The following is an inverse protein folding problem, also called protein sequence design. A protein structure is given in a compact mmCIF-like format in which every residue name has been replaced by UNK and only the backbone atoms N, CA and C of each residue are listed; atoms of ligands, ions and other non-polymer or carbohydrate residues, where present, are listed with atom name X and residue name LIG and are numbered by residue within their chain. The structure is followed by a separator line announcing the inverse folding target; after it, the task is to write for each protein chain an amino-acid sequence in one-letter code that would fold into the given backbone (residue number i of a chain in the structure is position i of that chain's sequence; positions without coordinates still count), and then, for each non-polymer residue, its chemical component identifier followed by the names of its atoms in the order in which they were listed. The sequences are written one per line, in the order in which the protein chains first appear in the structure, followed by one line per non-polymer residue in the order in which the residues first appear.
data_IF_069758979042
#
_entry.id   IF_069758979042
#
_cell.length_a   1.000
_cell.length_b   1.000
_cell.length_c   1.000
_cell.angle_alpha   90.00
_cell.angle_beta   90.00
_cell.angle_gamma   90.00
#
_symmetry.space_group_name_H-M   'P 1'
#
loop_
_entity.id
_entity.type
_entity.pdbx_description
1 polymer ?
#
# COMPACT_ATOMS: atom_id res chain seq x y z
N UNK A 1 6.77 16.33 -10.09
CA UNK A 1 5.46 16.80 -9.32
C UNK A 1 5.85 18.46 -9.14
N UNK A 2 4.87 19.58 -9.01
CA UNK A 2 4.78 20.63 -8.59
C UNK A 2 4.21 20.26 -7.27
N UNK A 3 4.53 21.52 -6.33
CA UNK A 3 3.96 21.35 -4.44
C UNK A 3 2.21 21.47 -4.62
N UNK A 4 1.64 21.60 -5.62
CA UNK A 4 0.19 21.34 -5.19
C UNK A 4 0.07 20.14 -5.52
N UNK A 5 0.66 18.82 -6.79
CA UNK A 5 0.42 18.05 -6.68
C UNK A 5 1.33 16.99 -5.77
N UNK A 6 1.93 17.18 -4.90
CA UNK A 6 2.66 17.01 -3.58
C UNK A 6 1.44 16.93 -2.53
N UNK A 7 1.13 18.12 -2.46
CA UNK A 7 0.09 18.36 -1.65
C UNK A 7 -1.20 17.18 -1.72
N UNK A 8 -1.61 17.57 -2.69
CA UNK A 8 -3.04 15.85 -3.43
C UNK A 8 -2.22 15.41 -3.35
N UNK A 9 -1.32 14.25 -3.35
CA UNK A 9 -0.85 12.71 -3.47
C UNK A 9 -0.87 12.60 -1.74
N UNK A 10 -0.19 13.93 -1.24
CA UNK A 10 -0.32 13.51 0.29
C UNK A 10 -1.59 12.86 0.98
N UNK A 11 -2.41 13.90 1.01
CA UNK A 11 -3.57 13.95 1.20
C UNK A 11 -4.41 12.30 0.49
N UNK A 12 -4.40 12.31 -0.62
CA UNK A 12 -4.99 10.94 -0.93
C UNK A 12 -3.93 9.66 -0.62
N UNK A 13 -2.97 9.84 -0.26
CA UNK A 13 -2.30 8.72 0.75
C UNK A 13 -2.71 8.94 2.24
N UNK A 14 -3.22 9.73 2.78
CA UNK A 14 -3.56 9.69 4.21
C UNK A 14 -5.67 8.98 3.97
N UNK A 15 -6.29 9.29 3.12
CA UNK A 15 -7.48 9.15 3.01
C UNK A 15 -7.50 7.82 2.81
N UNK A 16 -6.43 7.17 1.90
CA UNK A 16 -6.74 5.42 1.35
C UNK A 16 -6.77 5.15 2.72
N UNK A 17 -5.25 5.05 3.67
CA UNK A 17 -4.68 4.78 4.59
C UNK A 17 -5.40 4.85 5.72
N UNK A 18 -6.44 5.63 6.15
CA UNK A 18 -7.31 6.28 6.83
C UNK A 18 -8.56 4.73 6.75
N UNK A 19 -9.14 4.81 4.87
CA UNK A 19 -9.92 4.16 4.86
C UNK A 19 -9.37 2.43 4.98
N UNK A 20 -8.46 2.33 4.68
CA UNK A 20 -7.72 0.94 5.41
C UNK A 20 -7.59 0.07 6.18
N UNK A 21 -7.24 0.88 7.38
CA UNK A 21 -7.54 1.33 8.78
C UNK A 21 -9.13 0.86 9.54
N UNK A 22 -10.14 1.35 8.97
CA UNK A 22 -11.29 1.38 9.22
C UNK A 22 -11.92 -0.17 8.72
N UNK A 23 -11.51 -0.59 7.29
CA UNK A 23 -12.12 -1.46 6.83
C UNK A 23 -11.41 -2.91 7.45
N UNK A 24 -9.97 -2.72 7.71
CA UNK A 24 -9.69 -3.89 8.62
C UNK A 24 -9.96 -3.69 10.18
N UNK A 25 -10.46 -2.54 10.58
CA UNK A 25 -11.12 -2.75 11.48
C UNK A 25 -12.64 -3.07 11.65
N UNK A 26 -13.20 -3.52 11.14
CA UNK A 26 -14.52 -3.63 10.96
C UNK A 26 -14.51 -5.50 10.49
N UNK A 27 -13.21 -5.61 9.70
CA UNK A 27 -12.90 -7.19 9.64
C UNK A 27 -12.49 -7.95 11.06
N UNK A 28 -11.54 -7.24 11.85
CA UNK A 28 -11.37 -7.44 12.72
C UNK A 28 -12.11 -7.79 14.07
N UNK A 29 -13.31 -6.76 14.24
CA UNK A 29 -14.00 -7.11 14.86
C UNK A 29 -15.30 -8.24 14.91
N UNK A 30 -15.49 -8.72 13.23
CA UNK A 30 -16.20 -9.74 12.49
C UNK A 30 -15.94 -10.77 13.05
N UNK A 31 -14.21 -11.15 13.03
CA UNK A 31 -13.84 -12.07 13.03
C UNK A 31 -12.85 -12.76 13.98
N UNK A 32 -13.81 -11.63 15.39
CA UNK A 32 -12.88 -11.85 16.58
C UNK A 32 -11.29 -12.22 16.49
N UNK A 33 -10.43 -11.74 15.64
CA UNK A 33 -9.03 -11.30 15.15
C UNK A 33 -8.12 -11.54 16.03
N UNK A 34 -7.13 -12.28 16.71
CA UNK A 34 -6.17 -12.31 17.61
C UNK A 34 -5.77 -11.33 18.02
N UNK A 35 -5.42 -10.94 18.87
CA UNK A 35 -4.59 -9.01 18.96
C UNK A 35 -3.27 -9.05 18.63
N UNK A 36 -2.39 -10.42 18.63
CA UNK A 36 -1.05 -10.40 17.86
C UNK A 36 -1.18 -10.23 16.35
N UNK A 37 -2.61 -10.45 15.62
CA UNK A 37 -2.58 -10.57 14.29
C UNK A 37 -2.71 -8.64 13.64
N UNK A 38 -3.50 -8.49 14.99
CA UNK A 38 -4.33 -7.29 14.92
C UNK A 38 -3.05 -6.13 14.73
N UNK A 39 -2.38 -6.51 15.87
CA UNK A 39 -0.94 -5.81 16.02
C UNK A 39 0.09 -5.69 14.95
N UNK A 40 0.23 -7.01 14.57
CA UNK A 40 1.54 -7.47 13.38
C UNK A 40 0.99 -6.72 12.29
N UNK A 41 -0.51 -6.65 11.89
CA UNK A 41 -0.80 -5.97 10.47
C UNK A 41 -1.22 -4.41 10.91
N UNK A 42 -1.40 -3.87 11.95
CA UNK A 42 -1.51 -2.13 12.12
C UNK A 42 -0.25 -1.59 12.16
N UNK A 43 0.89 -3.05 12.62
CA UNK A 43 2.55 -2.27 12.55
C UNK A 43 2.78 -2.31 10.47
N UNK A 44 2.51 -3.10 10.63
CA UNK A 44 3.22 -3.00 9.18
C UNK A 44 2.46 -2.24 8.18
N UNK A 45 1.37 -1.99 8.19
CA UNK A 45 0.42 -0.83 7.58
C UNK A 45 0.80 0.76 8.13
N UNK A 46 1.03 0.76 9.35
CA UNK A 46 1.80 2.13 10.17
C UNK A 46 3.30 2.39 9.39
N UNK A 47 4.44 1.33 9.33
CA UNK A 47 5.55 1.22 8.08
C UNK A 47 4.85 1.30 6.68
N UNK A 48 4.55 0.90 6.07
CA UNK A 48 4.03 1.35 4.57
C UNK A 48 3.26 2.54 4.46
N UNK A 49 2.84 3.38 5.57
CA UNK A 49 2.44 4.60 5.49
C UNK A 49 3.40 5.81 5.33
N UNK A 50 4.55 5.51 6.62
CA UNK A 50 5.39 6.47 6.42
C UNK A 50 6.07 6.02 5.46
N UNK A 51 6.57 5.09 5.05
CA UNK A 51 7.25 5.18 3.45
C UNK A 51 6.58 5.73 2.42
N UNK A 52 5.52 5.68 2.36
CA UNK A 52 5.09 6.04 1.57
C UNK A 52 4.45 8.15 1.68
N UNK A 53 4.88 8.29 2.66
CA UNK A 53 4.26 9.56 2.69
C UNK A 53 5.84 10.56 2.82
N UNK A 54 6.98 10.01 3.42
CA UNK A 54 8.35 9.86 3.16
C UNK A 54 9.12 10.17 1.89
N UNK A 55 8.91 9.06 0.78
CA UNK A 55 8.63 9.05 -0.57
C UNK A 55 7.76 10.29 -1.12
N UNK A 56 6.93 10.34 -1.01
CA UNK A 56 6.10 11.87 -1.47
C UNK A 56 6.79 13.18 -0.85
N UNK A 57 7.92 12.98 0.17
CA UNK A 57 8.41 14.19 0.64
C UNK A 57 9.58 14.66 -0.34
N UNK A 58 10.67 13.19 -0.50
CA UNK A 58 11.89 13.09 -1.32
C UNK A 58 11.87 13.63 -2.81
N UNK A 59 12.38 14.29 -3.30
CA UNK A 59 12.81 13.85 -4.64
C UNK A 59 13.82 13.16 -4.83
N UNK A 60 13.11 11.83 -5.50
CA UNK A 60 14.01 11.08 -5.96
C UNK A 60 15.41 10.12 -5.56
N UNK A 61 14.96 9.63 -4.47
CA UNK A 61 15.09 8.07 -4.55
C UNK A 61 14.50 7.07 -4.82
N UNK A 62 14.98 6.66 -5.90
CA UNK A 62 14.27 5.26 -6.09
C UNK A 62 15.29 3.87 -5.77
N UNK A 63 14.81 4.16 -4.41
CA UNK A 63 14.40 2.48 -3.89
C UNK A 63 13.33 1.69 -4.41
N UNK A 64 14.05 1.50 -5.80
CA UNK A 64 13.21 0.08 -5.82
C UNK A 64 13.04 -1.00 -4.97
N UNK A 65 11.16 -1.07 -4.45
CA UNK A 65 11.17 -1.92 -3.37
C UNK A 65 12.71 -3.39 -3.40
N UNK A 66 13.41 -3.82 -2.43
CA UNK A 66 13.85 -4.96 -2.52
C UNK A 66 12.88 -6.12 -2.81
N UNK A 67 13.68 -6.97 -4.18
CA UNK A 67 12.57 -7.97 -4.77
C UNK A 67 12.50 -8.93 -4.20
N UNK A 68 11.46 -9.41 -3.99
CA UNK A 68 10.87 -10.78 -2.59
C UNK A 68 12.13 -11.86 -3.15
N UNK A 69 12.59 -11.96 -1.54
CA UNK A 69 13.58 -13.02 -1.26
C UNK A 69 12.93 -14.24 -2.16
N UNK A 70 13.76 -15.23 -2.78
CA UNK A 70 13.59 -16.50 -3.63
C UNK A 70 13.27 -17.06 -2.27
N UNK A 71 12.23 -18.18 -1.97
CA UNK A 71 11.87 -18.97 -0.89
C UNK A 71 10.80 -18.52 -0.05
N UNK A 72 9.83 -17.04 -0.12
CA UNK A 72 8.97 -17.11 0.72
C UNK A 72 7.85 -17.68 -0.11
N UNK A 73 6.81 -18.20 0.66
CA UNK A 73 5.54 -18.78 0.22
C UNK A 73 5.03 -17.82 -0.37
N UNK A 74 4.42 -17.61 -1.49
CA UNK A 74 3.47 -17.29 -2.78
C UNK A 74 2.39 -16.50 -2.16
N UNK A 75 1.99 -15.04 -2.50
CA UNK A 75 0.52 -14.62 -1.60
C UNK A 75 -0.34 -15.43 -1.50
N UNK A 76 -0.91 -15.13 -0.45
CA UNK A 76 -2.51 -15.63 -0.77
C UNK A 76 -3.00 -15.26 -1.78
N UNK A 77 -3.89 -16.44 -2.60
CA UNK A 77 -4.69 -16.03 -3.76
C UNK A 77 -5.33 -14.71 -4.05
N UNK A 78 -6.33 -14.88 -3.03
CA UNK A 78 -7.09 -13.04 -2.81
C UNK A 78 -5.82 -12.03 -2.58
N UNK A 79 -4.85 -12.23 -2.38
CA UNK A 79 -3.61 -11.12 -2.20
C UNK A 79 -3.24 -10.77 -4.09
N UNK A 80 -3.25 -12.25 -4.52
CA UNK A 80 -2.65 -12.18 -6.10
C UNK A 80 -3.33 -11.68 -7.07
N UNK A 81 -5.16 -11.52 -6.41
CA UNK A 81 -5.90 -11.43 -7.51
C UNK A 81 -5.83 -9.63 -7.18
N UNK A 82 -5.59 -9.40 -6.27
CA UNK A 82 -5.89 -8.05 -6.16
C UNK A 82 -4.22 -7.01 -7.00
N UNK A 83 -2.93 -7.84 -6.64
CA UNK A 83 -1.81 -7.52 -7.42
C UNK A 83 -2.58 -7.66 -8.64
N UNK A 84 -2.87 -8.73 -9.13
CA UNK A 84 -2.91 -8.32 -10.67
C UNK A 84 -3.67 -7.67 -11.23
N UNK A 85 -5.15 -7.00 -10.39
CA UNK A 85 -5.53 -5.85 -11.15
C UNK A 85 -4.68 -4.38 -10.50
N UNK A 86 -4.04 -4.34 -9.49
CA UNK A 86 -3.21 -3.23 -9.66
C UNK A 86 -2.39 -3.09 -10.64
N UNK A 87 -1.69 -3.90 -11.15
CA UNK A 87 -0.41 -4.10 -12.22
C UNK A 87 -1.38 -4.16 -13.34
N UNK A 88 -2.04 -4.65 -13.85
CA UNK A 88 -3.17 -4.14 -15.12
C UNK A 88 -3.23 -2.30 -14.77
N UNK A 89 -3.83 -2.32 -14.09
CA UNK A 89 -4.32 -0.88 -13.78
C UNK A 89 -2.99 0.35 -14.45
N UNK A 90 -1.74 0.04 -13.70
CA UNK A 90 -0.48 0.46 -13.95
C UNK A 90 -0.66 0.62 -15.85
N UNK A 91 -0.65 -0.93 -16.07
CA UNK A 91 0.03 -0.76 -17.44
C UNK A 91 -0.73 -0.21 -18.47
N UNK A 92 -2.34 0.00 -18.17
CA UNK A 92 -3.31 1.03 -18.92
C UNK A 92 -2.72 2.66 -18.63
N UNK A 93 -2.09 2.80 -18.10
CA UNK A 93 -1.71 4.15 -17.76
C UNK A 93 -0.28 4.20 -18.80
N UNK A 94 0.62 3.34 -18.86
CA UNK A 94 1.62 3.48 -19.58
C UNK A 94 1.67 3.65 -21.18
N UNK A 95 0.36 2.29 -21.53
CA UNK A 95 -0.03 2.49 -23.02
C UNK A 95 -0.89 4.16 -23.23
N UNK A 96 -1.22 4.49 -22.67
CA UNK A 96 -1.98 6.11 -22.81
C UNK A 96 -1.28 6.94 -22.98
N UNK A 97 0.10 6.93 -22.29
CA UNK A 97 1.36 8.12 -22.78
C UNK A 97 1.58 7.80 -23.92
N UNK A 98 2.26 6.61 -24.62
CA UNK A 98 3.27 6.64 -25.63
C UNK A 98 1.98 7.07 -26.83
#
# INVERSE_FOLDING_TARGET
MNMSQKKEARELANRIFEEIALCLGGIFLLNRADDRIIWAITNSIEDLYLRTVRELRMPDLSQKPEGRKDGTPGPHPAIQGLLRTIAFEESLREEGES
#
